data_IF_982844933162
#
_entry.id   IF_982844933162
#
_cell.length_a   1.000
_cell.length_b   1.000
_cell.length_c   1.000
_cell.angle_alpha   90.00
_cell.angle_beta   90.00
_cell.angle_gamma   90.00
#
_symmetry.space_group_name_H-M   'P 1'
#
loop_
_entity.id
_entity.type
_entity.pdbx_description
1 polymer ?
#
# COMPACT_ATOMS: atom_id res chain seq x y z
N UNK A 1 43.12 43.43 -20.22
CA UNK A 1 44.08 42.98 -21.79
C UNK A 1 43.80 41.60 -21.80
N UNK A 2 43.26 42.00 -23.22
CA UNK A 2 42.89 40.94 -24.19
C UNK A 2 44.39 40.06 -24.56
N UNK A 3 43.72 38.46 -24.48
CA UNK A 3 44.19 37.40 -25.28
C UNK A 3 42.86 36.38 -25.10
N UNK A 4 42.67 36.05 -26.83
CA UNK A 4 42.17 34.84 -28.00
C UNK A 4 42.88 33.99 -28.04
N UNK A 5 42.47 32.33 -28.55
CA UNK A 5 43.20 31.55 -29.41
C UNK A 5 42.73 30.52 -29.23
N UNK A 6 42.69 29.40 -29.79
CA UNK A 6 42.52 29.22 -31.35
C UNK A 6 41.71 27.90 -31.92
N UNK A 7 41.05 28.10 -32.64
CA UNK A 7 40.14 26.89 -33.38
C UNK A 7 41.52 25.95 -34.26
N UNK A 8 41.60 25.01 -33.89
CA UNK A 8 41.86 23.60 -34.91
C UNK A 8 40.66 22.78 -35.68
N UNK A 9 40.91 23.10 -36.65
CA UNK A 9 39.74 22.42 -37.47
C UNK A 9 40.59 21.39 -38.24
N UNK A 10 40.73 19.86 -37.96
CA UNK A 10 41.51 18.73 -39.02
C UNK A 10 40.55 17.92 -39.72
N UNK A 11 40.57 18.45 -40.91
CA UNK A 11 39.79 17.46 -42.13
C UNK A 11 41.04 16.17 -42.22
N UNK A 12 40.33 15.39 -42.55
CA UNK A 12 41.50 13.94 -43.10
C UNK A 12 40.50 13.39 -44.18
N UNK A 13 41.11 13.34 -45.18
CA UNK A 13 40.62 12.24 -46.47
C UNK A 13 40.59 11.18 -46.92
N UNK A 14 39.01 10.94 -47.98
CA UNK A 14 38.91 10.10 -48.00
C UNK A 14 40.20 9.45 -49.04
N UNK A 15 40.46 7.78 -48.95
CA UNK A 15 41.61 7.23 -49.69
C UNK A 15 40.22 5.68 -50.22
N UNK A 16 39.86 5.73 -51.09
CA UNK A 16 39.05 4.65 -52.23
C UNK A 16 40.25 3.86 -52.61
N UNK A 17 40.24 2.06 -52.37
CA UNK A 17 40.93 1.44 -52.95
C UNK A 17 39.93 0.65 -53.38
N UNK A 18 39.63 0.42 -54.66
CA UNK A 18 38.72 -0.57 -55.38
C UNK A 18 39.29 -1.87 -55.35
N UNK A 19 38.54 -3.23 -55.34
CA UNK A 19 38.77 -4.60 -55.96
C UNK A 19 38.42 -5.94 -54.39
N UNK A 20 38.44 -7.32 -55.30
CA UNK A 20 37.56 -7.46 -56.52
C UNK A 20 36.33 -8.39 -55.46
N UNK A 21 35.13 -8.25 -56.35
CA UNK A 21 34.02 -9.54 -56.72
C UNK A 21 34.45 -10.96 -56.08
N UNK A 22 34.21 -11.47 -55.12
CA UNK A 22 34.26 -12.71 -54.67
C UNK A 22 32.19 -13.00 -54.37
N UNK A 23 31.79 -13.77 -55.32
CA UNK A 23 30.74 -14.81 -55.32
C UNK A 23 29.85 -15.20 -54.21
N UNK A 24 28.51 -14.69 -53.94
CA UNK A 24 27.35 -15.92 -53.30
C UNK A 24 27.96 -16.41 -52.65
N UNK A 25 27.13 -16.73 -50.88
CA UNK A 25 26.64 -17.23 -50.24
C UNK A 25 25.22 -16.96 -50.00
N UNK A 26 24.33 -17.50 -50.30
CA UNK A 26 22.76 -17.60 -49.92
C UNK A 26 22.71 -17.98 -48.14
N UNK A 27 22.90 -16.99 -47.34
CA UNK A 27 22.27 -17.17 -46.20
C UNK A 27 20.61 -17.08 -46.10
N UNK A 28 20.58 -17.98 -45.61
CA UNK A 28 18.65 -18.18 -45.40
C UNK A 28 18.64 -17.35 -43.69
N UNK A 29 17.93 -15.76 -44.15
CA UNK A 29 17.53 -15.64 -43.25
C UNK A 29 16.44 -15.87 -42.39
N UNK A 30 16.91 -17.10 -41.76
CA UNK A 30 15.88 -17.49 -40.20
C UNK A 30 15.08 -15.76 -40.15
N UNK A 31 14.39 -15.49 -40.37
CA UNK A 31 13.23 -14.50 -39.63
C UNK A 31 12.42 -14.98 -38.94
N UNK A 32 13.16 -15.11 -37.46
CA UNK A 32 12.29 -15.59 -36.18
C UNK A 32 11.02 -14.90 -36.43
N UNK A 33 10.16 -14.88 -36.32
CA UNK A 33 8.38 -14.76 -36.45
C UNK A 33 8.99 -14.13 -35.14
N UNK A 34 8.65 -12.87 -34.75
CA UNK A 34 8.31 -12.65 -33.49
C UNK A 34 6.95 -12.41 -33.00
N UNK A 35 6.50 -13.57 -32.78
CA UNK A 35 5.28 -13.46 -32.26
C UNK A 35 4.93 -12.26 -31.23
N UNK A 36 3.52 -11.50 -32.09
CA UNK A 36 3.36 -10.73 -30.69
C UNK A 36 2.79 -10.92 -29.58
N UNK A 37 3.61 -10.10 -28.75
CA UNK A 37 3.35 -10.42 -27.31
C UNK A 37 1.97 -10.72 -27.14
N UNK A 38 1.55 -11.74 -26.41
CA UNK A 38 -0.06 -12.34 -26.14
C UNK A 38 -0.39 -10.84 -25.02
N UNK A 39 -1.93 -10.24 -25.87
CA UNK A 39 -2.48 -9.39 -24.93
C UNK A 39 -2.31 -9.68 -23.21
N UNK A 40 -1.73 -9.04 -22.41
CA UNK A 40 -2.19 -9.50 -21.18
C UNK A 40 -3.48 -9.53 -20.62
N UNK A 41 -3.85 -10.08 -19.78
CA UNK A 41 -5.57 -10.23 -19.45
C UNK A 41 -5.08 -10.05 -17.81
N UNK A 42 -6.51 -9.30 -17.90
CA UNK A 42 -6.69 -8.39 -16.71
C UNK A 42 -7.92 -9.27 -15.92
N UNK A 43 -7.76 -8.83 -14.95
CA UNK A 43 -9.32 -9.41 -14.03
C UNK A 43 -9.63 -10.53 -13.72
N UNK A 44 -8.62 -12.26 -14.33
CA UNK A 44 -9.18 -12.54 -14.31
C UNK A 44 -9.55 -13.51 -13.16
N UNK A 45 -9.09 -13.07 -12.30
CA UNK A 45 -9.76 -13.62 -10.35
C UNK A 45 -11.39 -12.73 -9.82
N UNK A 46 -11.65 -12.03 -11.17
CA UNK A 46 -12.79 -11.07 -10.70
C UNK A 46 -14.45 -11.55 -11.40
N UNK A 47 -15.35 -12.26 -10.67
CA UNK A 47 -16.38 -11.92 -11.70
C UNK A 47 -16.80 -10.82 -12.48
N UNK A 48 -17.63 -10.62 -13.70
CA UNK A 48 -18.54 -9.61 -14.07
C UNK A 48 -19.61 -9.05 -13.05
N UNK A 49 -19.24 -7.87 -12.57
CA UNK A 49 -19.71 -6.82 -11.89
C UNK A 49 -19.70 -5.55 -12.09
N UNK A 50 -20.69 -5.29 -11.11
CA UNK A 50 -20.66 -3.13 -11.65
C UNK A 50 -19.51 -2.60 -11.14
N UNK A 51 -19.10 -2.91 -10.19
CA UNK A 51 -17.89 -2.73 -9.41
C UNK A 51 -16.61 -2.74 -10.76
N UNK A 52 -16.11 -3.89 -11.36
CA UNK A 52 -15.70 -3.80 -12.35
C UNK A 52 -15.43 -3.26 -14.03
N UNK A 53 -17.35 -3.28 -14.28
CA UNK A 53 -17.62 -2.08 -15.05
C UNK A 53 -17.18 -1.08 -14.95
N UNK A 54 -17.43 -0.50 -14.05
CA UNK A 54 -17.47 0.71 -13.71
C UNK A 54 -15.88 1.42 -13.71
N UNK A 55 -15.16 0.48 -13.15
CA UNK A 55 -13.30 0.74 -13.08
C UNK A 55 -12.87 0.65 -14.92
N UNK A 56 -13.51 -0.49 -15.82
CA UNK A 56 -12.48 -0.34 -17.00
C UNK A 56 -13.65 0.90 -17.17
N UNK A 57 -14.41 0.94 -17.66
CA UNK A 57 -15.18 2.29 -18.37
C UNK A 57 -14.17 3.42 -17.56
N UNK A 58 -13.90 4.10 -16.73
CA UNK A 58 -13.43 4.70 -15.73
C UNK A 58 -12.30 5.19 -16.45
N UNK A 59 -11.46 3.93 -16.55
CA UNK A 59 -10.07 4.15 -16.91
C UNK A 59 -9.55 3.68 -18.07
N UNK A 60 -10.89 3.25 -19.20
CA UNK A 60 -10.27 3.51 -20.53
C UNK A 60 -10.83 4.83 -21.02
N UNK A 61 -12.21 5.85 -20.63
CA UNK A 61 -12.34 7.33 -20.46
C UNK A 61 -11.44 8.01 -20.45
N UNK A 62 -10.61 8.20 -19.16
CA UNK A 62 -9.38 8.76 -19.11
C UNK A 62 -8.71 8.85 -19.62
N UNK A 63 -7.79 7.56 -19.79
CA UNK A 63 -7.11 7.34 -20.66
C UNK A 63 -6.96 7.54 -22.27
N UNK A 64 -7.95 7.71 -22.68
CA UNK A 64 -8.40 7.72 -24.27
C UNK A 64 -7.90 9.53 -24.57
N UNK A 65 -7.35 9.71 -25.53
CA UNK A 65 -6.31 10.91 -25.78
C UNK A 65 -7.53 11.77 -26.56
N UNK A 66 -8.41 11.14 -27.21
CA UNK A 66 -9.90 11.27 -27.68
C UNK A 66 -11.11 12.02 -26.86
N UNK A 67 -11.06 11.49 -25.73
CA UNK A 67 -11.70 11.59 -24.51
C UNK A 67 -11.98 13.07 -24.30
N UNK A 68 -13.05 13.34 -23.60
CA UNK A 68 -13.25 15.37 -23.05
C UNK A 68 -12.41 15.14 -21.55
N UNK A 69 -12.79 13.66 -21.25
CA UNK A 69 -12.39 13.26 -19.67
C UNK A 69 -10.55 12.80 -19.81
N UNK A 70 -10.09 13.11 -20.54
CA UNK A 70 -8.68 12.59 -20.89
C UNK A 70 -8.03 13.64 -19.79
N UNK A 71 -7.11 12.24 -18.98
CA UNK A 71 -6.80 13.10 -17.67
C UNK A 71 -4.78 12.59 -18.49
N UNK A 72 -4.20 13.98 -18.58
CA UNK A 72 -2.52 13.58 -18.69
C UNK A 72 -1.58 12.42 -17.30
N UNK A 73 -0.85 11.16 -17.69
CA UNK A 73 -0.56 10.66 -17.01
C UNK A 73 0.15 10.82 -15.43
N UNK A 74 0.86 12.59 -15.88
CA UNK A 74 1.35 13.13 -14.60
C UNK A 74 0.42 12.97 -13.47
N UNK A 75 -0.86 13.19 -14.26
CA UNK A 75 -2.07 13.31 -12.74
C UNK A 75 -3.02 12.25 -12.76
N UNK A 76 -2.85 11.27 -13.17
CA UNK A 76 -3.73 10.07 -12.95
C UNK A 76 -2.91 9.42 -11.44
N UNK A 77 -3.63 10.15 -10.49
CA UNK A 77 -2.99 9.90 -9.07
C UNK A 77 -4.28 8.94 -8.51
N UNK A 78 -3.85 7.76 -8.10
CA UNK A 78 -4.83 6.74 -7.35
C UNK A 78 -4.32 6.70 -5.92
N UNK A 79 -5.30 6.66 -4.92
CA UNK A 79 -5.00 6.28 -3.26
C UNK A 79 -5.48 5.29 -3.09
N UNK A 80 -5.16 4.63 -2.09
CA UNK A 80 -5.51 3.28 -2.04
C UNK A 80 -5.41 2.96 -0.28
N UNK A 81 -6.34 2.69 0.50
CA UNK A 81 -6.39 2.51 1.84
C UNK A 81 -6.00 0.90 1.81
N UNK A 82 -5.42 0.50 3.13
CA UNK A 82 -3.97 -1.07 2.93
C UNK A 82 -5.18 -1.92 3.63
N UNK A 83 -5.34 -1.59 4.88
CA UNK A 83 -6.34 -2.62 5.90
C UNK A 83 -7.50 -3.40 5.46
N UNK A 84 -7.62 -4.23 5.03
CA UNK A 84 -9.34 -4.32 4.22
C UNK A 84 -9.60 -3.83 2.98
N UNK A 85 -8.60 -3.38 2.31
CA UNK A 85 -8.87 -2.93 0.84
C UNK A 85 -7.94 -3.60 -0.35
N UNK A 86 -6.60 -3.83 0.29
CA UNK A 86 -6.00 -4.86 -0.54
C UNK A 86 -5.34 -5.97 -0.15
N UNK A 87 -4.99 -6.03 1.34
CA UNK A 87 -4.52 -6.66 3.04
C UNK A 87 -5.47 -6.96 3.72
N UNK A 88 -5.41 -8.29 4.03
CA UNK A 88 -6.76 -8.60 4.95
C UNK A 88 -6.42 -7.94 6.68
N UNK A 89 -7.43 -8.28 6.98
CA UNK A 89 -7.60 -7.23 8.43
C UNK A 89 -8.55 -8.36 9.47
N UNK A 90 -9.05 -9.16 8.94
CA UNK A 90 -9.73 -10.53 9.88
C UNK A 90 -8.45 -11.64 10.48
N UNK A 91 -7.31 -11.34 10.73
CA UNK A 91 -6.92 -12.66 11.64
C UNK A 91 -6.28 -12.31 12.62
N UNK A 92 -7.43 -12.43 13.69
CA UNK A 92 -8.57 -12.00 13.94
C UNK A 92 -9.08 -10.47 14.09
N UNK A 93 -8.11 -9.60 14.04
CA UNK A 93 -8.04 -7.66 13.70
C UNK A 93 -6.62 -7.19 13.23
N UNK A 94 -6.24 -6.31 12.59
CA UNK A 94 -5.98 -5.55 11.95
C UNK A 94 -4.36 -6.04 12.28
N UNK A 95 -3.16 -6.03 11.40
CA UNK A 95 -2.19 -7.04 11.59
C UNK A 95 -1.01 -5.99 12.98
N UNK A 96 -1.48 -4.15 12.61
CA UNK A 96 -0.36 -3.68 13.66
C UNK A 96 -1.40 -3.97 15.06
N UNK A 97 -2.48 -4.22 15.26
CA UNK A 97 -3.04 -4.60 16.31
C UNK A 97 -2.37 -6.12 17.16
N UNK A 98 -2.24 -7.05 16.23
CA UNK A 98 -1.69 -8.32 16.77
C UNK A 98 -0.35 -8.07 16.90
N UNK A 99 0.82 -7.49 16.11
CA UNK A 99 2.44 -7.07 16.36
C UNK A 99 2.38 -6.45 17.75
N UNK A 100 1.45 -5.21 18.51
CA UNK A 100 1.15 -4.96 19.05
C UNK A 100 1.24 -6.02 20.48
N UNK A 101 -0.24 -6.36 20.56
CA UNK A 101 -0.13 -7.85 21.24
C UNK A 101 0.97 -8.29 21.41
N UNK A 102 1.24 -8.99 20.62
CA UNK A 102 2.51 -10.25 20.16
C UNK A 102 4.00 -9.29 21.31
N UNK A 103 4.25 -8.05 20.66
CA UNK A 103 5.53 -7.60 21.20
C UNK A 103 5.00 -6.88 22.85
N UNK A 104 3.69 -5.98 23.24
CA UNK A 104 3.93 -6.34 24.74
C UNK A 104 3.40 -7.11 25.90
N UNK A 105 2.93 -8.41 24.75
CA UNK A 105 2.57 -9.71 25.96
C UNK A 105 3.10 -11.12 25.89
N UNK A 106 4.04 -11.48 24.50
CA UNK A 106 3.91 -12.23 24.11
C UNK A 106 5.76 -12.24 23.99
N UNK A 107 6.68 -11.82 23.52
CA UNK A 107 7.78 -11.58 23.30
C UNK A 107 8.64 -11.44 23.94
N UNK A 108 9.39 -12.70 24.42
CA UNK A 108 10.31 -12.54 25.00
C UNK A 108 11.26 -11.85 25.46
N UNK A 109 11.77 -10.80 24.44
CA UNK A 109 12.45 -9.83 24.49
C UNK A 109 12.53 -8.57 24.86
N UNK A 110 10.97 -8.47 25.20
CA UNK A 110 10.28 -7.31 25.65
C UNK A 110 9.16 -7.05 26.70
N UNK A 111 8.34 -8.06 26.83
CA UNK A 111 6.91 -8.02 27.40
C UNK A 111 7.00 -7.90 29.02
N UNK A 112 8.76 -7.70 29.30
CA UNK A 112 8.67 -8.21 30.91
C UNK A 112 8.93 -6.34 31.60
N UNK A 113 9.76 -5.74 30.00
CA UNK A 113 10.01 -4.45 29.74
C UNK A 113 8.77 -3.37 29.37
N UNK A 114 7.62 -4.11 29.01
CA UNK A 114 6.63 -3.11 28.54
C UNK A 114 5.93 -2.17 29.32
N UNK A 115 6.04 -1.18 29.38
CA UNK A 115 5.32 0.43 30.07
C UNK A 115 3.92 -0.21 30.26
N UNK A 116 3.25 0.26 31.12
CA UNK A 116 2.21 -0.07 32.01
C UNK A 116 0.48 -0.23 30.87
N UNK A 117 1.10 1.33 30.35
CA UNK A 117 -0.04 1.37 29.29
C UNK A 117 0.06 0.80 28.44
N UNK A 118 1.44 0.44 27.40
CA UNK A 118 1.20 -0.49 26.55
C UNK A 118 1.27 -1.74 26.66
N UNK A 119 1.11 -2.25 27.36
CA UNK A 119 0.82 -3.55 28.03
C UNK A 119 -0.71 -3.84 28.41
N UNK A 120 -1.72 -2.51 28.87
CA UNK A 120 -2.76 -2.28 28.98
C UNK A 120 -3.79 -2.16 27.48
N UNK A 121 -3.11 -1.39 26.60
CA UNK A 121 -3.18 -1.15 25.15
C UNK A 121 -3.53 -3.04 24.72
N UNK A 122 -2.32 -3.41 24.53
CA UNK A 122 -2.33 -4.88 23.95
C UNK A 122 -3.18 -5.71 24.90
N UNK A 123 -3.67 -5.55 26.32
CA UNK A 123 -4.38 -6.52 26.85
C UNK A 123 -6.10 -6.16 26.04
N UNK A 124 -6.40 -5.14 26.38
CA UNK A 124 -7.69 -4.49 25.15
C UNK A 124 -7.76 -4.95 24.26
N UNK A 125 -6.94 -5.41 23.09
CA UNK A 125 -6.73 -6.11 21.91
C UNK A 125 -7.20 -7.41 22.17
N UNK A 126 -6.31 -8.18 23.01
CA UNK A 126 -6.42 -9.37 23.48
C UNK A 126 -7.91 -9.85 23.89
N UNK A 127 -8.36 -9.11 25.18
CA UNK A 127 -9.73 -9.35 25.27
C UNK A 127 -11.03 -8.84 24.21
N UNK A 128 -10.43 -8.07 23.28
CA UNK A 128 -11.31 -7.71 22.31
C UNK A 128 -11.42 -9.10 21.48
N UNK A 129 -10.34 -9.48 20.79
CA UNK A 129 -10.20 -10.89 20.11
C UNK A 129 -11.00 -11.69 20.61
N UNK A 130 -10.16 -12.22 21.84
CA UNK A 130 -10.43 -13.76 22.82
C UNK A 130 -11.79 -13.49 23.35
N UNK A 131 -12.30 -12.74 23.93
CA UNK A 131 -13.48 -12.38 24.99
C UNK A 131 -14.83 -11.70 24.35
N UNK A 132 -14.46 -11.13 23.12
CA UNK A 132 -15.56 -9.94 22.34
C UNK A 132 -15.56 -8.51 23.31
N UNK A 133 -15.01 -8.10 24.52
CA UNK A 133 -14.63 -7.03 25.03
C UNK A 133 -14.85 -5.84 23.85
N UNK A 134 -15.57 -4.79 23.94
CA UNK A 134 -15.29 -4.15 23.59
C UNK A 134 -14.11 -3.30 23.58
N UNK A 135 -13.56 -2.43 22.96
CA UNK A 135 -12.66 -1.64 22.75
C UNK A 135 -12.86 -0.46 23.52
N UNK A 136 -11.85 0.33 24.44
CA UNK A 136 -12.14 1.63 24.45
C UNK A 136 -12.46 2.75 23.80
N UNK A 137 -13.09 3.59 23.94
CA UNK A 137 -13.53 5.07 22.83
C UNK A 137 -11.79 5.32 22.58
N UNK A 138 -12.08 5.87 21.33
CA UNK A 138 -10.98 6.22 20.76
C UNK A 138 -9.51 5.08 20.97
N UNK A 139 -9.92 3.88 21.01
CA UNK A 139 -8.68 2.98 20.68
C UNK A 139 -7.23 3.14 20.22
N UNK A 140 -8.06 3.36 18.11
CA UNK A 140 -7.03 3.96 17.69
C UNK A 140 -6.26 4.82 18.45
N UNK A 141 -6.38 5.98 18.88
CA UNK A 141 -5.44 7.09 19.26
C UNK A 141 -4.37 6.29 20.44
N UNK A 142 -5.33 5.50 21.42
CA UNK A 142 -4.65 4.45 22.73
C UNK A 142 -3.63 3.29 21.63
N UNK A 143 -4.03 2.92 21.19
CA UNK A 143 -2.64 2.10 20.04
C UNK A 143 -1.70 2.87 19.27
N UNK A 144 -1.68 4.22 18.51
CA UNK A 144 -1.28 4.90 18.25
C UNK A 144 0.35 5.23 19.40
N UNK A 145 -0.29 5.78 20.65
CA UNK A 145 0.89 6.19 21.21
C UNK A 145 1.05 4.71 21.81
N UNK A 146 0.83 3.52 22.24
CA UNK A 146 1.06 1.93 22.58
C UNK A 146 2.03 1.62 21.58
N UNK A 147 2.16 1.99 20.38
CA UNK A 147 2.57 0.94 19.20
C UNK A 147 3.94 2.45 18.84
N UNK A 148 3.53 3.50 19.10
CA UNK A 148 5.26 4.61 19.16
C UNK A 148 5.97 4.05 20.33
N UNK A 149 5.62 3.97 21.70
CA UNK A 149 6.46 3.24 22.86
C UNK A 149 6.79 2.46 22.43
N UNK A 150 5.81 1.46 22.07
CA UNK A 150 6.85 -0.31 21.91
C UNK A 150 7.90 -0.62 21.39
N UNK A 151 8.08 0.69 20.06
CA UNK A 151 9.05 0.19 19.32
C UNK A 151 9.85 1.41 19.27
N UNK A 152 10.13 2.34 20.49
CA UNK A 152 11.24 3.58 20.52
C UNK A 152 12.58 2.92 20.63
N UNK A 153 13.35 3.77 20.60
CA UNK A 153 15.06 3.77 20.19
C UNK A 153 15.37 2.20 19.14
N UNK A 154 14.63 1.53 18.26
CA UNK A 154 14.50 0.93 17.42
C UNK A 154 15.24 1.72 16.38
N UNK A 155 15.80 0.89 15.20
CA UNK A 155 16.94 1.97 14.50
C UNK A 155 15.47 1.00 12.79
N UNK A 156 15.57 1.63 11.69
CA UNK A 156 14.32 1.53 10.86
C UNK A 156 14.55 0.39 10.48
N UNK A 157 16.10 -0.01 10.50
CA UNK A 157 16.17 -1.62 10.03
C UNK A 157 15.64 -2.37 10.42
N UNK A 158 16.17 -2.65 11.81
CA UNK A 158 15.47 -3.34 13.38
C UNK A 158 14.04 -3.40 13.52
N UNK A 159 13.24 -2.28 12.76
CA UNK A 159 11.95 -2.40 13.15
C UNK A 159 11.10 -3.35 12.35
N UNK A 160 11.99 -2.89 10.56
CA UNK A 160 11.42 -3.55 9.50
C UNK A 160 11.92 -5.44 9.62
N UNK A 161 12.77 -5.64 9.98
CA UNK A 161 13.25 -6.89 10.75
C UNK A 161 12.03 -7.64 11.52
N UNK A 162 12.03 -7.16 12.39
CA UNK A 162 10.73 -7.14 13.67
C UNK A 162 9.50 -7.57 12.51
N UNK A 163 9.08 -6.51 12.11
CA UNK A 163 7.48 -6.39 11.53
C UNK A 163 7.81 -7.75 10.67
N UNK A 164 9.07 -8.23 9.56
CA UNK A 164 8.68 -8.98 8.67
C UNK A 164 8.91 -9.96 9.42
N UNK A 165 9.46 -10.48 10.61
CA UNK A 165 10.08 -11.68 11.28
C UNK A 165 8.39 -12.03 11.60
N UNK A 166 7.99 -11.40 12.28
CA UNK A 166 6.05 -11.54 12.63
C UNK A 166 5.09 -11.93 11.20
N UNK A 167 5.47 -10.91 10.52
CA UNK A 167 4.60 -11.36 9.11
C UNK A 167 4.43 -12.42 8.61
N UNK A 168 5.95 -13.17 8.44
CA UNK A 168 6.24 -14.62 8.10
C UNK A 168 5.36 -15.67 9.43
N UNK A 169 5.21 -15.44 9.86
CA UNK A 169 4.21 -16.30 10.79
C UNK A 169 2.64 -16.43 10.33
N UNK A 170 2.04 -17.73 10.82
CA UNK A 170 1.00 -17.97 10.41
C UNK A 170 -0.02 -17.24 10.62
N UNK A 171 -1.22 -17.07 9.60
CA UNK A 171 -2.15 -16.36 9.71
C UNK A 171 -3.34 -16.43 10.69
N UNK A 172 -3.74 -16.04 11.81
CA UNK A 172 -4.70 -16.62 12.57
C UNK A 172 -5.82 -16.67 12.06
N UNK A 173 -6.36 -17.75 12.04
CA UNK A 173 -8.04 -18.08 11.24
C UNK A 173 -7.66 -18.52 9.87
N UNK A 174 -6.23 -18.87 9.56
CA UNK A 174 -6.46 -19.41 7.93
C UNK A 174 -5.50 -20.36 7.93
N UNK A 175 -5.40 -21.31 7.05
CA UNK A 175 -4.15 -22.26 6.83
C UNK A 175 -3.49 -21.98 5.40
N UNK A 176 -2.57 -22.61 5.33
CA UNK A 176 -2.06 -22.05 3.62
C UNK A 176 -1.44 -20.58 4.00
N UNK A 177 -1.37 -19.92 4.27
CA UNK A 177 -1.46 -18.22 4.69
C UNK A 177 -0.57 -17.63 5.30
N UNK A 178 0.13 -16.82 5.26
CA UNK A 178 1.35 -15.71 6.57
C UNK A 178 0.61 -14.59 6.73
N UNK A 179 0.81 -14.01 7.23
CA UNK A 179 0.55 -12.32 7.79
C UNK A 179 1.12 -11.72 6.25
N UNK A 180 2.03 -12.43 6.02
CA UNK A 180 2.69 -11.39 4.41
C UNK A 180 2.06 -11.69 3.59
N UNK A 181 1.43 -12.83 3.50
CA UNK A 181 0.79 -13.40 2.17
C UNK A 181 -0.74 -12.74 2.05
N UNK A 182 -1.31 -11.79 2.84
CA UNK A 182 -2.48 -12.44 3.34
C UNK A 182 -3.49 -11.19 2.32
N UNK A 183 -2.73 -10.97 0.58
CA UNK A 183 -3.14 -10.12 -0.37
C UNK A 183 -4.30 -10.58 -0.90
N UNK A 184 -5.38 -9.45 -1.02
CA UNK A 184 -6.87 -9.13 -1.68
C UNK A 184 -5.74 -9.51 -2.94
N UNK A 185 -6.26 -11.18 -3.79
CA UNK A 185 -5.47 -11.34 -5.21
C UNK A 185 -6.31 -10.50 -6.32
N UNK A 186 -7.69 -10.77 -5.78
CA UNK A 186 -7.84 -9.81 -7.44
C UNK A 186 -7.72 -8.49 -7.23
N UNK A 187 -7.64 -7.83 -5.77
CA UNK A 187 -6.96 -5.95 -5.93
C UNK A 187 -5.61 -6.12 -6.11
N UNK A 188 -4.66 -6.94 -6.28
CA UNK A 188 -3.52 -6.65 -7.33
C UNK A 188 -3.58 -6.82 -8.56
N UNK A 189 -4.54 -7.26 -9.31
CA UNK A 189 -4.76 -7.65 -10.94
C UNK A 189 -4.96 -5.64 -11.28
N UNK A 190 -6.45 -4.79 -10.19
CA UNK A 190 -6.07 -3.80 -10.08
C UNK A 190 -4.79 -2.76 -10.15
N UNK A 191 -3.79 -3.03 -9.22
CA UNK A 191 -2.66 -2.30 -9.05
C UNK A 191 -1.91 -2.55 -10.53
N UNK A 192 -1.73 -4.08 -11.54
CA UNK A 192 -1.05 -4.43 -12.08
C UNK A 192 -2.15 -3.40 -13.67
N UNK A 193 -3.47 -3.56 -14.02
CA UNK A 193 -4.10 -2.72 -14.92
C UNK A 193 -4.35 -0.75 -14.95
N UNK A 194 -4.20 -0.77 -13.64
CA UNK A 194 -3.52 0.68 -13.11
C UNK A 194 -2.32 1.47 -13.47
N UNK A 195 -1.04 0.43 -13.41
CA UNK A 195 0.25 0.73 -13.95
C UNK A 195 0.28 0.87 -15.16
N UNK A 196 -0.62 -0.26 -15.56
CA UNK A 196 0.17 -0.46 -17.35
C UNK A 196 -0.79 0.62 -17.79
N UNK A 197 -1.71 1.42 -17.36
CA UNK A 197 -2.43 2.61 -18.19
C UNK A 197 -2.19 4.01 -17.45
N UNK A 198 -0.72 4.21 -16.97
CA UNK A 198 -0.19 4.70 -16.75
C UNK A 198 -0.56 6.15 -15.41
N UNK A 199 -1.49 4.77 -14.35
CA UNK A 199 -1.94 5.94 -13.18
C UNK A 199 -0.28 5.60 -12.32
N UNK A 200 -0.12 6.09 -11.49
CA UNK A 200 0.68 5.99 -10.23
C UNK A 200 -0.35 6.45 -8.78
N UNK A 201 -0.07 5.30 -8.37
CA UNK A 201 -0.55 5.24 -7.18
C UNK A 201 -0.19 4.76 -5.70
N UNK A 202 -0.95 5.15 -4.63
CA UNK A 202 -0.11 5.33 -3.22
C UNK A 202 -1.18 4.60 -2.25
N UNK A 203 -0.33 4.12 -1.58
CA UNK A 203 -0.89 3.66 0.09
C UNK A 203 -0.79 4.71 0.60
N UNK A 204 -1.88 5.06 1.51
CA UNK A 204 -2.50 6.14 2.28
C UNK A 204 -3.52 5.26 3.53
N UNK A 205 -2.60 4.89 4.72
CA UNK A 205 -2.64 3.65 5.47
C UNK A 205 -2.95 4.35 7.39
N UNK A 206 -3.82 3.93 7.56
CA UNK A 206 -3.87 4.36 9.47
C UNK A 206 -2.83 3.60 10.20
N UNK A 207 -2.22 2.63 9.41
CA UNK A 207 -1.18 1.77 9.60
C UNK A 207 0.06 2.34 10.03
N UNK A 208 0.83 1.88 10.96
CA UNK A 208 2.08 2.60 10.40
C UNK A 208 3.21 2.72 9.31
N UNK A 209 3.65 3.94 8.72
CA UNK A 209 4.13 3.78 7.75
C UNK A 209 4.96 2.82 7.28
N UNK A 210 6.08 2.64 8.30
CA UNK A 210 7.09 1.63 8.38
C UNK A 210 6.25 0.25 8.65
N UNK A 211 5.42 -0.37 9.17
CA UNK A 211 4.91 -1.33 9.05
C UNK A 211 4.48 -1.69 7.42
N UNK A 212 3.43 -0.56 6.99
CA UNK A 212 2.59 -0.58 5.95
C UNK A 212 4.18 -0.91 4.96
N UNK A 213 5.20 -0.41 4.37
CA UNK A 213 6.10 0.04 3.54
C UNK A 213 7.05 -1.57 3.90
N UNK A 214 7.13 -2.17 4.99
CA UNK A 214 7.82 -3.86 5.34
C UNK A 214 6.50 -5.07 4.21
N UNK A 215 5.57 -4.43 4.44
CA UNK A 215 4.09 -5.55 4.30
C UNK A 215 4.30 -5.17 2.75
N UNK A 216 4.33 -4.01 2.34
CA UNK A 216 3.99 -3.73 0.81
C UNK A 216 5.20 -3.90 -0.35
N UNK A 217 6.35 -4.44 -0.11
CA UNK A 217 7.61 -4.13 -0.21
C UNK A 217 7.62 -5.44 -1.66
N UNK A 218 7.04 -6.57 -0.79
CA UNK A 218 6.55 -8.01 -1.69
C UNK A 218 5.53 -7.18 -3.37
N UNK A 219 4.97 -6.43 -2.73
CA UNK A 219 4.31 -6.16 -4.32
C UNK A 219 5.35 -5.23 -5.03
N UNK A 220 6.30 -4.77 -4.64
CA UNK A 220 7.01 -3.63 -5.80
C UNK A 220 6.85 -1.81 -5.42
N UNK A 221 5.65 -1.73 -4.32
CA UNK A 221 5.12 -0.60 -3.94
C UNK A 221 6.60 0.40 -3.64
N UNK A 222 6.94 1.14 -4.06
CA UNK A 222 8.33 2.21 -3.63
C UNK A 222 7.80 3.18 -2.00
N UNK A 223 8.81 3.05 -1.53
CA UNK A 223 8.53 3.38 -0.01
C UNK A 223 8.20 4.90 -0.11
N UNK A 224 8.58 5.70 -0.88
CA UNK A 224 7.82 7.08 -1.17
C UNK A 224 6.71 7.24 -1.51
N UNK A 225 6.05 6.00 -1.85
CA UNK A 225 4.33 5.45 -2.37
C UNK A 225 3.38 5.33 -1.47
N UNK A 226 3.90 5.67 0.38
CA UNK A 226 3.42 4.98 1.17
C UNK A 226 3.63 5.90 2.12
N UNK A 227 2.16 6.35 2.66
CA UNK A 227 1.58 6.71 3.58
C UNK A 227 0.76 6.68 4.76
N UNK A 228 1.67 6.55 5.68
CA UNK A 228 0.73 6.03 7.06
C UNK A 228 0.84 6.53 8.60
N UNK A 229 0.28 6.22 9.75
CA UNK A 229 1.04 6.87 10.90
C UNK A 229 2.17 6.91 10.91
N UNK A 230 2.64 8.18 11.29
CA UNK A 230 3.88 8.14 11.35
C UNK A 230 4.72 8.63 12.81
N UNK A 231 5.57 8.47 13.46
CA UNK A 231 6.55 8.67 14.75
C UNK A 231 7.34 9.59 14.48
N UNK A 232 7.98 10.21 15.35
CA UNK A 232 9.18 10.99 15.26
C UNK A 232 10.58 10.30 15.37
N UNK A 233 11.35 10.34 14.31
CA UNK A 233 12.87 9.90 13.88
C UNK A 233 13.68 10.93 14.82
N UNK A 234 14.45 10.53 15.24
CA UNK A 234 16.05 10.63 15.95
C UNK A 234 17.24 10.29 15.37
N UNK A 235 18.09 11.06 15.44
CA UNK A 235 19.52 10.72 15.57
C UNK A 235 20.29 9.60 16.52
N UNK A 236 20.60 8.30 16.89
CA UNK A 236 20.75 7.92 18.04
C UNK A 236 21.90 8.82 18.82
N UNK A 237 22.20 9.32 18.57
CA UNK A 237 23.19 10.48 19.38
C UNK A 237 22.73 12.08 19.56
N UNK A 238 21.11 12.09 18.86
CA UNK A 238 20.41 13.45 18.95
C UNK A 238 20.48 13.87 20.61
N UNK A 239 19.95 12.78 21.54
CA UNK A 239 19.55 12.93 22.77
C UNK A 239 18.33 13.75 23.17
N UNK A 240 18.44 14.71 23.88
CA UNK A 240 17.18 15.62 24.35
C UNK A 240 17.78 16.78 23.35
N UNK A 241 17.89 17.61 22.53
CA UNK A 241 18.31 18.38 21.64
C UNK A 241 17.39 18.33 20.61
N UNK A 242 16.65 19.38 20.44
CA UNK A 242 15.61 19.35 18.96
C UNK A 242 16.20 19.89 17.73
N UNK A 243 15.49 19.01 16.80
CA UNK A 243 16.14 18.87 15.66
C UNK A 243 17.00 20.16 14.71
N UNK A 244 16.28 21.07 15.28
CA UNK A 244 16.75 22.65 14.42
C UNK A 244 18.04 23.04 15.01
N UNK A 245 18.26 22.38 16.27
CA UNK A 245 19.78 22.69 16.93
C UNK A 245 20.72 21.91 17.24
N UNK A 246 20.60 20.39 16.10
CA UNK A 246 21.29 18.93 16.35
C UNK A 246 21.78 18.65 14.73
N UNK A 247 22.95 18.67 14.37
CA UNK A 247 23.30 18.65 13.04
C UNK A 247 23.58 16.91 13.34
N UNK A 248 22.78 16.21 12.40
CA UNK A 248 23.23 14.61 12.34
C UNK A 248 25.02 14.23 11.85
N UNK A 249 25.48 13.27 12.81
CA UNK A 249 26.78 13.38 11.84
C UNK A 249 26.59 11.92 11.05
N UNK A 250 27.54 12.02 10.17
CA UNK A 250 27.86 10.70 9.03
C UNK A 250 27.62 9.05 9.21
N UNK A 251 28.37 9.10 10.56
CA UNK A 251 28.54 7.97 11.30
C UNK A 251 27.35 7.70 11.83
N UNK A 252 25.88 8.33 12.13
CA UNK A 252 24.74 8.50 12.98
C UNK A 252 23.68 7.95 11.98
N UNK A 253 22.60 7.28 12.79
CA UNK A 253 21.41 6.62 12.08
C UNK A 253 20.05 7.18 12.73
N UNK A 254 18.98 6.83 12.32
CA UNK A 254 18.15 7.62 12.43
C UNK A 254 17.32 6.20 13.60
N UNK A 255 16.56 6.72 14.66
CA UNK A 255 15.96 5.76 15.15
C UNK A 255 14.67 5.91 15.58
N UNK A 256 13.98 5.34 15.70
CA UNK A 256 12.01 5.68 16.29
C UNK A 256 12.21 6.19 17.81
N UNK A 257 11.25 7.00 17.81
CA UNK A 257 11.01 7.68 19.16
C UNK A 257 9.66 7.59 19.42
N UNK A 258 9.58 7.49 20.82
CA UNK A 258 7.90 7.17 21.75
C UNK A 258 6.77 8.27 21.08
N UNK A 259 7.25 9.60 20.13
CA UNK A 259 6.21 10.61 19.91
C UNK A 259 5.85 10.31 18.67
N UNK A 260 4.10 10.01 18.46
CA UNK A 260 3.43 10.29 17.49
C UNK A 260 3.70 11.18 17.10
N UNK A 261 3.73 11.93 15.44
CA UNK A 261 3.20 12.66 14.99
C UNK A 261 1.87 12.90 14.35
N UNK A 262 1.25 11.82 13.94
CA UNK A 262 0.04 12.04 13.45
C UNK A 262 -0.15 10.32 13.26
N UNK A 263 -2.06 10.08 13.52
CA UNK A 263 -2.60 9.12 13.16
C UNK A 263 -3.30 9.45 12.41
N UNK A 264 -3.18 8.82 10.94
CA UNK A 264 -3.19 8.70 9.52
C UNK A 264 -4.76 8.51 9.19
N UNK A 265 -5.62 8.77 10.02
CA UNK A 265 -7.16 8.51 9.91
C UNK A 265 -7.90 9.88 9.24
N UNK A 266 -9.13 9.16 8.48
CA UNK A 266 -10.44 10.37 8.34
C UNK A 266 -9.75 11.44 7.42
N UNK A 267 -9.40 12.98 8.26
CA UNK A 267 -9.04 13.88 7.70
C UNK A 267 -7.89 13.95 7.27
N UNK A 268 -6.97 13.41 8.67
CA UNK A 268 -5.64 13.25 8.16
C UNK A 268 -4.97 12.48 7.40
N UNK A 269 -5.71 11.37 6.56
CA UNK A 269 -4.99 11.20 5.48
C UNK A 269 -5.94 12.27 4.56
N UNK A 270 -6.34 13.07 4.08
CA UNK A 270 -6.37 13.97 2.69
C UNK A 270 -5.31 14.78 3.19
N UNK A 271 -4.91 15.50 4.42
CA UNK A 271 -3.94 16.30 4.71
C UNK A 271 -2.75 15.91 4.61
N UNK A 272 -2.43 14.77 4.89
CA UNK A 272 -0.84 13.73 4.10
C UNK A 272 -0.76 13.79 2.69
N UNK A 273 -2.27 13.05 2.40
CA UNK A 273 -2.16 13.46 0.52
C UNK A 273 -1.92 14.73 -0.38
N UNK A 274 -2.06 15.79 0.50
CA UNK A 274 -1.71 16.91 0.36
C UNK A 274 -0.82 17.43 0.82
N UNK A 275 0.14 17.40 1.03
CA UNK A 275 1.43 17.32 2.12
C UNK A 275 2.43 16.28 1.16
N UNK A 276 2.51 15.02 1.04
CA UNK A 276 2.94 14.57 0.60
C UNK A 276 3.15 14.20 -1.01
N UNK A 277 1.50 14.15 -1.11
CA UNK A 277 1.99 13.85 -2.95
C UNK A 277 1.69 15.85 -3.70
N UNK A 278 1.24 16.56 -3.01
CA UNK A 278 1.15 17.47 -3.37
C UNK A 278 -0.05 17.38 -4.79
N UNK A 279 -0.81 16.83 -4.96
CA UNK A 279 -1.96 16.50 -6.21
C UNK A 279 -3.27 15.67 -5.61
N UNK A 280 -4.05 15.99 -6.04
CA UNK A 280 -5.49 15.49 -5.30
C UNK A 280 -5.83 14.52 -6.57
N UNK A 281 -5.78 13.16 -5.32
CA UNK A 281 -6.59 11.97 -6.37
C UNK A 281 -7.57 12.18 -7.27
N UNK A 282 -7.78 11.03 -8.41
CA UNK A 282 -8.94 11.16 -9.46
C UNK A 282 -9.02 9.44 -9.09
N UNK A 283 -8.69 8.72 -8.79
CA UNK A 283 -9.23 7.52 -8.23
C UNK A 283 -8.84 7.11 -6.60
N UNK A 284 -9.57 6.25 -5.81
CA UNK A 284 -9.84 6.19 -4.53
C UNK A 284 -10.21 4.83 -3.99
N UNK A 285 -9.65 4.14 -3.65
CA UNK A 285 -9.95 2.80 -2.85
C UNK A 285 -9.82 2.78 -1.53
N UNK A 286 -11.19 2.38 -0.82
CA UNK A 286 -10.69 1.63 0.97
C UNK A 286 -11.89 0.97 1.23
N UNK A 287 -12.39 0.57 2.56
CA UNK A 287 -13.28 -0.16 2.90
C UNK A 287 -13.58 0.16 4.73
N UNK A 288 -13.51 1.42 5.07
CA UNK A 288 -13.75 1.84 6.14
C UNK A 288 -14.51 3.42 6.44
N UNK A 289 -15.59 3.75 7.16
CA UNK A 289 -15.01 5.18 7.61
C UNK A 289 -13.88 6.03 7.50
N UNK A 290 -12.86 5.07 7.75
CA UNK A 290 -11.65 5.89 7.83
C UNK A 290 -11.13 6.69 6.51
N UNK A 291 -11.29 5.93 5.32
CA UNK A 291 -11.80 6.31 3.96
C UNK A 291 -12.59 7.41 3.60
N UNK A 292 -13.95 7.79 4.01
CA UNK A 292 -14.57 8.72 3.70
C UNK A 292 -13.73 10.10 3.55
N UNK A 293 -13.04 10.40 4.34
CA UNK A 293 -12.59 12.23 3.48
C UNK A 293 -11.69 11.99 2.81
N UNK A 294 -11.14 10.63 2.05
CA UNK A 294 -10.32 10.56 1.54
C UNK A 294 -10.52 10.63 0.08
N UNK A 295 -11.94 9.79 0.25
CA UNK A 295 -13.00 9.71 -0.92
C UNK A 295 -13.87 10.53 -1.40
N UNK A 296 -14.09 11.80 -0.39
CA UNK A 296 -14.53 12.73 -0.77
C UNK A 296 -13.63 14.05 -1.39
N UNK A 297 -12.33 13.57 -0.70
CA UNK A 297 -11.43 14.19 -1.28
C UNK A 297 -11.43 14.21 -2.37
N UNK A 298 -10.93 13.26 -2.91
CA UNK A 298 -10.92 12.80 -4.56
C UNK A 298 -12.06 13.32 -5.35
N UNK A 299 -13.64 13.05 -5.00
CA UNK A 299 -14.86 12.83 -5.66
C UNK A 299 -15.33 14.99 -5.49
N UNK A 300 -14.19 15.37 -4.97
CA UNK A 300 -14.90 17.00 -5.05
C UNK A 300 -13.59 17.58 -5.75
N UNK A 301 -12.60 16.72 -6.80
CA UNK A 301 -11.64 17.50 -7.96
C UNK A 301 -12.88 17.98 -8.90
N UNK A 302 -12.74 19.05 -8.80
CA UNK A 302 -13.28 20.30 -9.81
C UNK A 302 -12.67 19.87 -11.67
N UNK A 303 -11.22 19.64 -11.59
CA UNK A 303 -10.69 19.64 -12.54
C UNK A 303 -11.20 18.35 -13.44
N UNK A 304 -10.83 17.11 -12.89
CA UNK A 304 -11.05 15.57 -13.42
C UNK A 304 -12.04 14.75 -12.75
N UNK A 305 -12.37 14.13 -13.95
CA UNK A 305 -13.98 12.84 -13.53
C UNK A 305 -12.94 12.20 -12.88
N UNK A 306 -13.68 11.36 -11.29
CA UNK A 306 -13.37 10.53 -10.63
C UNK A 306 -13.96 10.13 -10.60
N UNK A 307 -13.64 8.70 -9.61
CA UNK A 307 -13.69 7.53 -9.05
C UNK A 307 -13.65 7.10 -7.87
N UNK A 308 -14.47 6.47 -7.30
CA UNK A 308 -14.34 5.58 -5.65
C UNK A 308 -14.92 4.50 -5.61
N UNK A 309 -13.97 3.80 -4.62
CA UNK A 309 -14.18 2.15 -4.77
C UNK A 309 -14.13 2.06 -3.23
N UNK A 310 -15.30 1.08 -2.80
CA UNK A 310 -15.45 1.06 -1.09
C UNK A 310 -15.74 -0.79 -1.32
N UNK A 311 -14.48 -1.39 -0.62
CA UNK A 311 -14.49 -2.91 -0.20
C UNK A 311 -15.82 -3.40 1.00
N UNK A 312 -16.68 -3.94 0.88
CA UNK A 312 -17.06 -4.98 1.71
C UNK A 312 -16.46 -6.02 2.01
N UNK A 313 -16.32 -6.42 3.61
CA UNK A 313 -16.24 -7.58 3.58
C UNK A 313 -17.33 -8.69 3.99
N UNK A 314 -17.62 -9.35 3.03
CA UNK A 314 -19.36 -9.57 3.01
C UNK A 314 -19.00 -11.25 3.00
N UNK A 315 -17.94 -11.90 2.77
CA UNK A 315 -17.52 -13.35 2.64
C UNK A 315 -17.40 -13.79 4.01
N UNK A 316 -18.10 -14.60 4.80
CA UNK A 316 -17.81 -15.65 5.69
C UNK A 316 -17.53 -17.01 5.54
N UNK A 317 -17.33 -17.08 4.47
CA UNK A 317 -16.97 -18.47 4.14
C UNK A 317 -15.60 -18.42 3.54
N UNK A 318 -14.86 -17.74 3.12
CA UNK A 318 -13.51 -17.52 2.42
C UNK A 318 -12.58 -16.23 3.73
N UNK A 319 -13.69 -16.11 4.52
CA UNK A 319 -12.59 -14.75 5.58
C UNK A 319 -13.39 -14.61 6.52
N UNK A 320 -13.67 -13.76 7.61
CA UNK A 320 -14.16 -13.97 8.96
C UNK A 320 -14.69 -12.85 9.11
N UNK A 321 -15.66 -12.50 7.68
CA UNK A 321 -16.70 -11.64 7.61
C UNK A 321 -17.91 -11.22 8.58
N UNK A 322 -17.92 -10.18 9.04
CA UNK A 322 -19.51 -9.92 9.92
C UNK A 322 -20.51 -9.41 8.73
N UNK A 323 -20.96 -10.35 8.20
CA UNK A 323 -22.31 -10.40 7.40
C UNK A 323 -23.31 -9.60 7.63
N UNK A 324 -23.64 -8.91 8.75
CA UNK A 324 -24.72 -8.02 9.09
C UNK A 324 -24.03 -6.09 8.92
N UNK A 325 -22.48 -6.56 9.72
CA UNK A 325 -21.73 -5.41 9.46
C UNK A 325 -21.85 -4.97 7.82
N UNK A 326 -21.82 -6.24 7.02
CA UNK A 326 -20.98 -6.00 5.92
C UNK A 326 -22.27 -5.30 5.03
N UNK A 327 -23.53 -5.89 4.84
CA UNK A 327 -24.97 -5.55 4.64
C UNK A 327 -25.04 -3.68 5.18
N UNK A 328 -24.82 -3.80 6.28
CA UNK A 328 -24.86 -2.01 7.12
C UNK A 328 -24.16 -1.25 5.92
N UNK A 329 -23.04 -1.48 5.60
CA UNK A 329 -21.58 -0.97 4.87
C UNK A 329 -22.00 -0.35 3.45
N UNK A 330 -22.42 -1.63 3.48
CA UNK A 330 -22.61 -1.64 1.55
C UNK A 330 -24.16 -0.65 1.11
N UNK A 331 -24.73 -0.44 2.57
CA UNK A 331 -25.76 0.47 1.72
C UNK A 331 -25.33 1.62 2.41
N UNK A 332 -24.54 1.93 3.39
CA UNK A 332 -23.92 3.08 3.84
C UNK A 332 -23.00 3.91 2.71
N UNK A 333 -22.15 2.97 1.84
CA UNK A 333 -21.49 3.35 1.14
C UNK A 333 -22.08 3.62 -0.50
N UNK A 334 -23.22 2.87 -0.86
CA UNK A 334 -23.83 3.35 -2.31
C UNK A 334 -24.66 4.50 -1.82
N UNK A 335 -25.36 5.15 -0.69
CA UNK A 335 -25.86 6.22 -0.30
C UNK A 335 -24.99 7.24 -0.45
N UNK A 336 -23.80 7.08 0.11
CA UNK A 336 -23.02 8.22 -0.16
C UNK A 336 -22.39 8.32 -1.48
N UNK A 337 -22.69 7.75 -2.49
CA UNK A 337 -22.54 7.41 -3.69
C UNK A 337 -20.75 6.88 -4.31
N UNK A 338 -20.06 6.19 -3.14
CA UNK A 338 -19.18 5.26 -3.85
C UNK A 338 -19.65 3.82 -4.31
N UNK A 339 -18.95 3.44 -5.37
CA UNK A 339 -18.59 1.99 -6.10
C UNK A 339 -18.02 1.04 -5.07
N UNK A 340 -19.24 0.24 -5.06
CA UNK A 340 -19.02 -1.03 -3.70
C UNK A 340 -18.43 -2.15 -4.35
N UNK A 341 -17.38 -2.61 -3.97
CA UNK A 341 -17.28 -4.24 -3.96
C UNK A 341 -17.27 -4.82 -2.79
N UNK A 342 -17.93 -6.10 -3.61
CA UNK A 342 -18.65 -7.03 -2.64
C UNK A 342 -17.30 -7.89 -2.59
N UNK A 343 -16.52 -8.66 -1.59
CA UNK A 343 -15.48 -9.55 -1.90
C UNK A 343 -15.84 -11.04 -1.89
N UNK A 344 -17.55 -11.41 -1.73
CA UNK A 344 -18.28 -12.41 -1.65
C UNK A 344 -18.77 -12.15 -3.17
N UNK A 345 -19.21 -11.69 -3.75
CA UNK A 345 -19.74 -11.91 -5.15
C UNK A 345 -19.05 -11.42 -6.50
N UNK A 346 -18.12 -10.08 -6.37
CA UNK A 346 -17.33 -9.86 -7.14
C UNK A 346 -16.28 -10.71 -7.30
N UNK A 347 -15.06 -11.17 -6.37
CA UNK A 347 -14.06 -12.44 -6.00
C UNK A 347 -14.20 -13.58 -6.66
N UNK A 348 -13.48 -14.51 -7.39
CA UNK A 348 -13.45 -15.73 -7.41
C UNK A 348 -12.95 -16.73 -6.35
N UNK A 349 -11.63 -15.62 -5.65
CA UNK A 349 -10.84 -15.96 -4.57
C UNK A 349 -10.53 -14.69 -4.12
N UNK A 350 -10.21 -14.64 -2.30
CA UNK A 350 -10.02 -13.40 -1.56
C UNK A 350 -8.37 -13.41 -1.77
N UNK A 351 -7.99 -14.87 -1.21
CA UNK A 351 -6.57 -14.72 -0.95
C UNK A 351 -5.66 -15.96 -1.83
N UNK A 352 -6.40 -16.65 -2.69
CA UNK A 352 -5.99 -17.37 -3.15
C UNK A 352 -6.53 -19.03 -3.42
N UNK A 353 -6.61 -19.91 -4.58
CA UNK A 353 -6.89 -20.86 -3.94
C UNK A 353 -6.25 -22.12 -3.04
N UNK A 354 -5.63 -21.87 -2.64
CA UNK A 354 -4.41 -22.56 -1.72
C UNK A 354 -5.21 -22.50 -0.38
N UNK A 355 -5.77 -21.12 0.10
CA UNK A 355 -5.82 -20.66 1.66
C UNK A 355 -7.51 -21.07 1.85
N UNK A 356 -7.24 -21.42 3.23
CA UNK A 356 -7.96 -22.29 3.53
C UNK A 356 -9.07 -21.20 5.46
N UNK A 357 -10.04 -20.81 5.12
CA UNK A 357 -10.11 -20.33 6.47
C UNK A 357 -10.80 -21.22 7.78
N UNK A 358 -10.02 -21.34 8.61
CA UNK A 358 -10.20 -21.70 9.69
C UNK A 358 -10.98 -21.09 11.12
N UNK A 359 -10.92 -21.90 12.14
CA UNK A 359 -11.20 -21.10 13.84
C UNK A 359 -9.86 -20.59 13.56
N UNK A 360 -10.13 -19.42 14.92
CA UNK A 360 -9.38 -18.77 15.56
C UNK A 360 -8.38 -19.71 16.71
N UNK A 361 -7.00 -19.70 16.63
CA UNK A 361 -6.55 -20.29 17.34
C UNK A 361 -5.45 -19.33 18.80
N UNK A 362 -6.17 -19.38 19.35
CA UNK A 362 -5.26 -18.60 20.94
C UNK A 362 -4.67 -19.61 21.80
N UNK A 363 -3.32 -19.18 21.99
CA UNK A 363 -2.46 -19.83 23.10
C UNK A 363 -2.47 -18.78 24.36
#
# INVERSE_FOLDING_TARGET
MIKKHFFLILALMCVVAQGPLLTSCSKDDDKKSVTPPTPKEYFTLWNQCEALTTLKAYVEDVTNPNSSNYIKEEDRIATFDMDGTFIGELYPTYFEYNLLEYRALDDPTYKDKAPADVRQAAQNIRDFVRNGTPLPDHFDMIHAYAAAKAYAGMTLTEFDTYVKKYAATQANGFKGMTYAESFYKPMLEVFDYLKDNGFTYYVVSGSDRFICRSLVESLGIEPNRVIGMDVCLSSNKQGDNVGVDYTMGKDEYLIRTDSLIIKNLKTNKVRQISQEIGKQPVLSFGNSSGDCAMHNYCMSNTKYRTATFMLVADDDARDHADLAEGARREAKWREAGYTVISMKNDFKTIYGYSVEKTNFTFQ
#
